data_IF_443171536218
#
_entry.id   IF_443171536218
#
_cell.length_a   1.000
_cell.length_b   1.000
_cell.length_c   1.000
_cell.angle_alpha   90.00
_cell.angle_beta   90.00
_cell.angle_gamma   90.00
#
_symmetry.space_group_name_H-M   'P 1'
#
loop_
_entity.id
_entity.type
_entity.pdbx_description
1 polymer ?
#
# COMPACT_ATOMS: atom_id res chain seq x y z
N UNK A 1 -18.38 -57.45 -37.93
CA UNK A 1 -17.49 -58.22 -36.83
C UNK A 1 -16.68 -57.35 -36.72
N UNK A 2 -16.46 -57.19 -34.74
CA UNK A 2 -15.46 -56.57 -33.90
C UNK A 2 -14.20 -56.15 -34.59
N UNK A 3 -13.33 -55.11 -34.15
CA UNK A 3 -13.07 -54.69 -33.00
C UNK A 3 -12.73 -53.14 -33.03
N UNK A 4 -12.96 -52.11 -32.98
CA UNK A 4 -12.73 -51.56 -31.30
C UNK A 4 -11.16 -51.15 -31.30
N UNK A 5 -10.66 -49.78 -30.63
CA UNK A 5 -10.05 -48.66 -30.53
C UNK A 5 -8.95 -48.62 -31.44
N UNK A 6 -9.06 -47.40 -32.07
CA UNK A 6 -8.64 -45.66 -31.33
C UNK A 6 -7.54 -45.33 -31.00
N UNK A 7 -7.10 -43.96 -31.96
CA UNK A 7 -5.96 -43.27 -31.60
C UNK A 7 -5.39 -42.68 -32.72
N UNK A 8 -5.48 -41.92 -33.40
CA UNK A 8 -5.14 -40.16 -33.13
C UNK A 8 -3.72 -40.13 -33.51
N UNK A 9 -3.85 -39.72 -34.32
CA UNK A 9 -2.99 -38.66 -35.10
C UNK A 9 -1.56 -38.30 -34.43
N UNK A 10 -0.43 -38.63 -35.13
CA UNK A 10 0.91 -37.75 -35.00
C UNK A 10 1.45 -36.54 -34.32
N UNK A 11 2.41 -36.15 -34.33
CA UNK A 11 3.85 -36.61 -34.97
C UNK A 11 4.78 -36.35 -33.86
N UNK A 12 6.28 -37.12 -33.97
CA UNK A 12 7.65 -36.70 -34.16
C UNK A 12 8.09 -36.15 -32.57
N UNK A 13 8.22 -36.77 -31.44
CA UNK A 13 10.10 -36.55 -30.60
C UNK A 13 11.18 -36.81 -30.90
N UNK A 14 12.40 -36.21 -31.71
CA UNK A 14 12.66 -34.66 -31.60
C UNK A 14 13.95 -34.79 -29.93
N UNK A 15 15.01 -35.26 -30.62
CA UNK A 15 16.54 -34.28 -30.13
C UNK A 15 16.87 -34.21 -28.50
N UNK A 16 15.59 -34.62 -27.69
CA UNK A 16 15.29 -33.68 -26.33
C UNK A 16 16.07 -35.10 -25.24
N UNK A 17 15.67 -36.07 -25.86
CA UNK A 17 15.91 -37.55 -25.19
C UNK A 17 17.36 -37.92 -24.78
N UNK A 18 18.88 -37.54 -25.98
CA UNK A 18 19.92 -37.56 -25.18
C UNK A 18 20.41 -36.86 -24.06
N UNK A 19 19.88 -35.16 -24.09
CA UNK A 19 19.86 -34.28 -22.97
C UNK A 19 19.72 -34.98 -21.39
N UNK A 20 19.09 -35.77 -20.81
CA UNK A 20 17.93 -36.03 -19.90
C UNK A 20 19.41 -37.19 -19.44
N UNK A 21 20.23 -37.93 -19.95
CA UNK A 21 21.23 -38.99 -19.43
C UNK A 21 22.33 -38.44 -18.79
N UNK A 22 23.03 -37.09 -19.03
CA UNK A 22 23.84 -36.31 -19.09
C UNK A 22 24.09 -35.24 -17.72
N UNK A 23 22.90 -35.29 -16.92
CA UNK A 23 23.03 -34.38 -16.05
C UNK A 23 22.13 -35.34 -14.67
N UNK A 24 22.22 -36.68 -14.67
CA UNK A 24 22.35 -37.17 -13.90
C UNK A 24 23.40 -37.64 -12.73
N UNK A 25 24.35 -36.80 -12.56
CA UNK A 25 25.50 -36.98 -11.52
C UNK A 25 25.99 -35.89 -10.78
N UNK A 26 25.23 -36.10 -9.09
CA UNK A 26 25.45 -35.31 -8.18
C UNK A 26 24.42 -34.51 -7.95
N UNK A 27 23.90 -34.50 -6.86
CA UNK A 27 22.62 -33.78 -6.08
C UNK A 27 23.76 -33.23 -4.94
N UNK A 28 24.50 -31.97 -4.65
CA UNK A 28 25.05 -31.93 -3.47
C UNK A 28 23.78 -31.51 -2.67
N UNK A 29 23.60 -31.94 -1.66
CA UNK A 29 23.19 -31.80 -0.02
C UNK A 29 22.83 -30.44 0.10
N UNK A 30 21.48 -30.07 0.19
CA UNK A 30 21.61 -28.17 0.83
C UNK A 30 22.12 -27.97 2.25
N UNK A 31 23.44 -27.04 1.92
CA UNK A 31 23.84 -26.25 3.06
C UNK A 31 23.35 -25.05 2.92
N UNK A 32 22.91 -24.53 3.98
CA UNK A 32 22.12 -23.28 4.34
C UNK A 32 22.79 -22.36 4.00
N UNK A 33 22.50 -21.05 3.00
CA UNK A 33 22.97 -20.22 2.84
C UNK A 33 21.27 -18.75 3.18
N UNK A 34 21.34 -18.56 3.93
CA UNK A 34 19.82 -18.00 4.60
C UNK A 34 20.73 -16.13 4.09
N UNK A 35 21.59 -15.84 2.87
CA UNK A 35 22.54 -14.88 3.65
C UNK A 35 22.38 -13.76 2.56
N UNK A 36 21.27 -14.00 1.38
CA UNK A 36 21.06 -13.04 0.43
C UNK A 36 19.69 -11.70 0.59
N UNK A 37 19.08 -12.46 1.43
CA UNK A 37 17.62 -11.87 1.56
C UNK A 37 17.59 -10.88 2.81
N UNK A 38 18.33 -11.32 3.84
CA UNK A 38 18.75 -10.46 5.00
C UNK A 38 19.84 -8.95 4.25
N UNK A 39 20.88 -9.38 3.77
CA UNK A 39 21.21 -8.09 3.21
C UNK A 39 20.37 -7.12 2.19
N UNK A 40 19.33 -7.73 1.35
CA UNK A 40 18.05 -7.05 0.82
C UNK A 40 17.44 -6.19 1.57
N UNK A 41 17.28 -7.02 2.78
CA UNK A 41 16.08 -6.30 3.53
C UNK A 41 16.62 -5.49 4.55
N UNK A 42 17.85 -4.99 4.32
CA UNK A 42 18.57 -4.65 5.48
C UNK A 42 19.12 -3.27 4.32
N UNK A 43 19.24 -3.23 3.57
CA UNK A 43 19.11 -2.67 2.17
C UNK A 43 17.64 -1.74 1.89
N UNK A 44 16.57 -2.39 1.78
CA UNK A 44 15.22 -1.38 1.81
C UNK A 44 15.43 -1.19 2.74
N UNK A 45 15.21 -1.39 3.93
CA UNK A 45 15.09 -0.33 5.04
C UNK A 45 15.67 0.55 5.59
N UNK A 46 16.90 0.92 4.71
CA UNK A 46 17.95 2.09 4.63
C UNK A 46 17.15 3.21 3.53
N UNK A 47 17.21 2.64 2.24
CA UNK A 47 16.21 3.14 1.39
C UNK A 47 14.64 3.95 1.11
N UNK A 48 13.91 2.93 2.17
CA UNK A 48 12.25 2.89 2.71
C UNK A 48 12.72 2.72 4.52
N UNK A 49 13.28 4.34 5.03
CA UNK A 49 13.10 4.02 6.59
C UNK A 49 11.74 4.06 6.15
N UNK A 50 11.01 3.37 7.28
CA UNK A 50 9.42 2.81 7.58
C UNK A 50 9.64 4.11 7.95
N UNK A 51 8.34 4.93 7.25
CA UNK A 51 7.93 6.46 7.28
C UNK A 51 6.96 6.85 8.76
N UNK A 52 7.80 6.92 9.56
CA UNK A 52 7.82 7.18 10.84
C UNK A 52 6.39 8.31 10.78
N UNK A 53 5.26 7.68 10.35
CA UNK A 53 3.96 8.85 10.15
C UNK A 53 4.11 10.35 10.84
N UNK A 54 4.07 11.08 9.51
CA UNK A 54 4.11 12.64 9.91
C UNK A 54 3.22 12.72 11.42
N UNK A 55 3.89 13.16 12.28
CA UNK A 55 2.78 13.56 13.48
C UNK A 55 1.84 15.19 12.61
N UNK A 56 0.62 14.98 12.68
CA UNK A 56 -0.16 15.83 12.79
C UNK A 56 0.18 17.43 13.09
N UNK A 57 1.04 17.75 13.86
CA UNK A 57 1.84 18.99 14.05
C UNK A 57 3.02 19.18 13.21
N UNK A 58 3.53 18.28 12.63
CA UNK A 58 4.42 18.32 11.70
C UNK A 58 4.25 18.60 10.48
N UNK A 59 3.05 18.07 10.02
CA UNK A 59 2.18 18.16 8.88
C UNK A 59 1.73 19.75 8.94
N UNK A 60 1.15 20.24 9.95
CA UNK A 60 0.67 21.17 9.95
C UNK A 60 1.66 22.45 10.10
N UNK A 61 3.53 22.55 10.70
CA UNK A 61 3.87 23.27 10.30
C UNK A 61 4.68 23.36 9.00
N UNK A 62 4.74 22.36 8.50
CA UNK A 62 5.21 22.54 7.03
C UNK A 62 3.66 23.02 6.03
N UNK A 63 2.42 22.87 6.51
CA UNK A 63 1.77 23.62 5.49
C UNK A 63 1.10 25.26 5.55
N UNK A 64 1.64 25.43 7.05
CA UNK A 64 1.63 27.00 7.75
C UNK A 64 2.95 27.51 7.67
N UNK A 65 4.10 26.56 7.69
CA UNK A 65 5.26 27.88 6.95
C UNK A 65 5.68 28.57 7.90
N UNK A 66 6.04 30.20 7.17
CA UNK A 66 6.07 31.23 8.42
C UNK A 66 5.73 31.28 9.33
N UNK A 67 4.13 31.35 8.94
CA UNK A 67 3.36 31.84 10.29
C UNK A 67 3.58 30.67 11.34
N UNK A 68 3.87 29.62 11.25
CA UNK A 68 3.95 29.27 12.41
C UNK A 68 5.44 28.64 12.74
N UNK A 69 6.27 29.34 12.53
CA UNK A 69 7.94 29.93 12.80
C UNK A 69 7.94 30.17 14.47
N UNK A 70 6.64 30.70 14.61
CA UNK A 70 7.21 31.51 16.16
C UNK A 70 6.03 30.73 17.21
N UNK A 71 5.52 29.62 16.72
CA UNK A 71 4.48 28.86 17.29
C UNK A 71 5.27 28.32 18.38
N UNK A 72 4.97 27.59 19.30
CA UNK A 72 5.15 26.40 20.18
C UNK A 72 4.29 25.26 19.62
N UNK A 73 4.72 24.29 20.12
CA UNK A 73 3.75 22.55 19.67
C UNK A 73 2.69 22.87 20.54
N UNK A 74 2.11 23.30 21.65
CA UNK A 74 0.96 23.37 22.35
C UNK A 74 0.07 24.46 22.02
N UNK A 75 0.80 25.74 21.56
CA UNK A 75 0.16 26.98 21.00
C UNK A 75 -0.67 26.20 19.04
N UNK A 76 0.28 26.09 18.32
CA UNK A 76 -0.24 25.27 17.10
C UNK A 76 -1.22 24.12 17.26
N UNK A 77 -0.93 23.39 18.16
CA UNK A 77 -2.39 22.49 18.69
C UNK A 77 -3.68 23.03 19.23
N UNK A 78 -3.39 23.72 20.00
CA UNK A 78 -4.43 24.88 20.44
C UNK A 78 -5.20 25.36 19.38
N UNK A 79 -4.99 26.60 18.37
CA UNK A 79 -5.16 27.07 16.96
C UNK A 79 -5.93 26.14 16.45
N UNK A 80 -5.11 25.14 15.87
CA UNK A 80 -5.80 24.36 15.17
C UNK A 80 -6.74 23.49 15.30
N UNK A 81 -7.48 23.26 16.65
CA UNK A 81 -7.97 22.45 17.08
C UNK A 81 -9.13 23.79 17.13
N UNK A 82 -9.36 25.15 17.63
CA UNK A 82 -9.98 26.09 17.56
C UNK A 82 -10.46 26.15 15.94
N UNK A 83 -9.69 26.06 14.88
CA UNK A 83 -9.98 26.21 13.57
C UNK A 83 -10.98 25.43 13.08
N UNK A 84 -10.87 23.81 13.52
CA UNK A 84 -11.37 22.77 13.23
C UNK A 84 -12.43 23.05 13.86
N UNK A 85 -13.12 23.81 15.28
CA UNK A 85 -14.45 24.20 15.62
C UNK A 85 -15.08 24.77 14.95
N UNK A 86 -14.52 25.72 14.57
CA UNK A 86 -15.14 27.24 13.67
C UNK A 86 -15.60 26.46 12.60
N UNK A 87 -14.76 25.61 11.53
CA UNK A 87 -14.58 25.39 10.60
C UNK A 87 -15.95 24.38 10.13
N UNK A 88 -16.32 22.90 11.04
CA UNK A 88 -17.01 22.47 11.45
C UNK A 88 -18.58 23.34 11.32
N UNK A 89 -18.50 24.17 12.68
CA UNK A 89 -19.81 24.86 12.76
C UNK A 89 -19.84 25.59 11.39
N UNK A 90 -19.28 26.54 10.35
CA UNK A 90 -19.56 27.18 9.43
C UNK A 90 -19.62 26.15 8.41
N UNK A 91 -19.12 25.29 7.96
CA UNK A 91 -19.68 24.32 7.25
C UNK A 91 -21.15 24.12 7.40
N UNK A 92 -21.35 23.07 8.44
CA UNK A 92 -22.65 22.91 8.76
C UNK A 92 -23.82 23.96 8.82
N UNK A 93 -23.45 25.41 9.04
CA UNK A 93 -24.55 26.49 8.77
C UNK A 93 -24.16 27.01 7.58
N UNK A 94 -23.36 26.92 7.23
CA UNK A 94 -23.47 27.27 5.14
C UNK A 94 -24.51 25.85 4.36
N UNK A 95 -23.92 24.76 4.89
CA UNK A 95 -25.09 23.29 4.48
C UNK A 95 -26.15 23.44 4.65
N UNK A 96 -27.08 24.07 5.75
CA UNK A 96 -27.88 24.70 6.58
C UNK A 96 -29.00 25.66 6.03
N UNK A 97 -28.32 26.63 4.85
CA UNK A 97 -28.25 27.34 4.12
C UNK A 97 -28.72 27.25 2.84
N UNK A 98 -28.08 26.06 2.19
CA UNK A 98 -28.40 25.55 0.92
C UNK A 98 -29.54 24.43 0.93
N UNK A 99 -29.81 23.30 1.83
CA UNK A 99 -30.43 22.20 2.44
C UNK A 99 -31.91 22.38 2.62
N UNK A 100 -32.17 22.89 2.84
CA UNK A 100 -33.43 23.20 3.52
C UNK A 100 -33.41 23.29 5.31
N UNK A 101 -32.31 24.07 5.85
CA UNK A 101 -31.89 24.05 7.49
C UNK A 101 -31.82 22.28 7.76
N UNK A 102 -30.87 21.43 7.29
CA UNK A 102 -30.43 20.41 7.20
C UNK A 102 -28.84 20.08 6.58
N UNK A 103 -28.22 19.61 7.12
CA UNK A 103 -26.38 19.63 7.06
C UNK A 103 -26.71 18.43 6.30
N UNK A 104 -25.62 18.15 4.93
CA UNK A 104 -25.08 17.17 3.96
C UNK A 104 -25.41 15.63 4.17
N UNK A 105 -25.37 15.73 5.70
CA UNK A 105 -24.98 14.27 6.74
C UNK A 105 -26.28 14.07 6.71
N UNK A 106 -26.88 14.87 6.97
CA UNK A 106 -28.65 14.35 7.53
C UNK A 106 -29.29 14.05 6.39
N UNK A 107 -29.26 14.97 4.84
CA UNK A 107 -29.49 14.79 3.99
C UNK A 107 -29.39 13.29 3.15
N UNK A 108 -28.49 13.24 3.36
CA UNK A 108 -27.51 11.88 2.76
C UNK A 108 -27.88 10.56 3.32
N UNK A 109 -28.73 10.67 4.98
CA UNK A 109 -28.95 9.65 5.63
C UNK A 109 -30.23 9.36 5.20
N UNK A 110 -31.04 10.05 4.87
CA UNK A 110 -32.71 10.36 4.59
C UNK A 110 -33.11 9.74 3.23
N UNK A 111 -31.56 9.21 2.12
CA UNK A 111 -31.99 8.97 0.75
C UNK A 111 -31.72 7.53 0.83
#
# INVERSE_FOLDING_TARGET
MANQLALLNEPAIKAQDWIVAQFTTELPKPHGKESGNKQIGEALKTIFPTEKEESWLKRARRILGEIAVGLSDSELETYLTEFEFLLDGWIDEFEKQLFDNRTLREVLREG
#
